data_IF_797310386000
#
_entry.id   IF_797310386000
#
_cell.length_a   1.000
_cell.length_b   1.000
_cell.length_c   1.000
_cell.angle_alpha   90.00
_cell.angle_beta   90.00
_cell.angle_gamma   90.00
#
_symmetry.space_group_name_H-M   'P 1'
#
loop_
_entity.id
_entity.type
_entity.pdbx_description
1 polymer ?
#
# COMPACT_ATOMS: atom_id res chain seq x y z
N UNK A 1 -19.34 -7.70 -18.33
CA UNK A 1 -21.34 -8.89 -18.16
C UNK A 1 -22.11 -7.93 -16.81
N UNK A 2 -21.86 -7.03 -16.09
CA UNK A 2 -22.17 -6.83 -14.63
C UNK A 2 -22.77 -5.37 -14.84
N UNK A 3 -22.86 -5.07 -16.17
CA UNK A 3 -22.95 -3.20 -15.86
C UNK A 3 -24.37 -2.75 -16.94
N UNK A 4 -24.90 -3.78 -17.14
CA UNK A 4 -26.46 -3.20 -18.32
C UNK A 4 -27.59 -3.43 -17.62
N UNK A 5 -27.27 -2.93 -16.19
CA UNK A 5 -28.75 -2.89 -15.61
C UNK A 5 -29.34 -2.03 -14.59
N UNK A 6 -28.09 -1.70 -13.74
CA UNK A 6 -28.17 -0.59 -12.83
C UNK A 6 -27.97 0.25 -13.00
N UNK A 7 -29.12 1.34 -13.47
CA UNK A 7 -28.97 2.94 -13.47
C UNK A 7 -28.91 2.89 -12.12
N UNK A 8 -28.08 3.94 -12.42
CA UNK A 8 -27.07 4.94 -11.13
C UNK A 8 -28.40 5.99 -10.88
N UNK A 9 -29.29 5.57 -9.76
CA UNK A 9 -30.32 6.63 -9.09
C UNK A 9 -29.37 8.02 -8.68
N UNK A 10 -27.98 7.71 -8.24
CA UNK A 10 -27.19 8.88 -7.88
C UNK A 10 -26.45 9.00 -8.38
N UNK A 11 -26.03 10.60 -8.85
CA UNK A 11 -25.26 10.88 -9.84
C UNK A 11 -23.91 10.41 -8.97
N UNK A 12 -23.47 10.61 -7.93
CA UNK A 12 -22.02 10.31 -7.12
C UNK A 12 -21.65 9.09 -6.77
N UNK A 13 -22.59 8.04 -7.69
CA UNK A 13 -22.24 6.95 -7.30
C UNK A 13 -22.98 5.83 -6.52
N UNK A 14 -22.43 4.47 -6.07
CA UNK A 14 -23.47 3.70 -5.23
C UNK A 14 -22.46 3.11 -3.89
N UNK A 15 -22.64 2.39 -3.21
CA UNK A 15 -22.19 1.80 -2.04
C UNK A 15 -23.09 0.29 -1.84
N UNK A 16 -22.37 -0.55 -1.57
CA UNK A 16 -22.95 -1.45 -1.54
C UNK A 16 -22.63 -2.50 0.07
N UNK A 17 -22.70 -2.81 1.17
CA UNK A 17 -22.26 -3.56 2.13
C UNK A 17 -22.69 -4.82 2.60
N UNK A 18 -22.07 -5.84 2.73
CA UNK A 18 -22.28 -7.47 2.07
C UNK A 18 -21.52 -8.19 3.89
N UNK A 19 -21.91 -9.06 4.41
CA UNK A 19 -20.96 -10.05 5.24
C UNK A 19 -20.14 -10.63 4.02
N UNK A 20 -18.81 -10.95 4.27
CA UNK A 20 -17.65 -11.35 3.38
C UNK A 20 -17.22 -12.65 4.17
N UNK A 21 -16.93 -12.93 5.15
CA UNK A 21 -16.70 -14.21 6.02
C UNK A 21 -16.72 -13.84 7.49
N UNK A 22 -16.29 -14.74 8.06
CA UNK A 22 -15.42 -14.84 9.64
C UNK A 22 -14.40 -14.96 9.97
N UNK A 23 -13.34 -13.99 10.32
CA UNK A 23 -12.11 -14.57 10.83
C UNK A 23 -12.19 -16.15 11.59
N UNK A 24 -11.11 -16.99 11.63
CA UNK A 24 -11.20 -17.91 12.80
C UNK A 24 -11.13 -17.53 13.83
N UNK A 25 -11.10 -16.66 14.82
CA UNK A 25 -11.48 -15.56 16.30
C UNK A 25 -12.62 -15.43 16.16
N UNK A 26 -13.50 -15.60 15.12
CA UNK A 26 -14.88 -15.06 15.34
C UNK A 26 -15.44 -13.99 15.00
N UNK A 27 -14.35 -13.26 14.50
CA UNK A 27 -14.98 -11.88 14.25
C UNK A 27 -15.19 -11.45 12.57
N UNK A 28 -16.71 -10.79 12.48
CA UNK A 28 -17.45 -10.68 10.85
C UNK A 28 -16.24 -10.07 9.90
N UNK A 29 -16.54 -10.22 8.99
CA UNK A 29 -15.18 -9.45 8.23
C UNK A 29 -16.82 -9.15 7.01
N UNK A 30 -16.83 -7.86 7.10
CA UNK A 30 -17.70 -6.97 6.06
C UNK A 30 -16.96 -6.87 4.77
N UNK A 31 -17.57 -6.29 3.48
CA UNK A 31 -16.99 -5.89 1.98
C UNK A 31 -17.65 -5.32 2.16
N UNK A 32 -16.95 -3.71 1.60
CA UNK A 32 -17.97 -2.76 1.37
C UNK A 32 -17.43 -2.73 0.04
N UNK A 33 -18.64 -2.59 -1.44
CA UNK A 33 -18.15 -2.05 -2.84
C UNK A 33 -18.42 -0.90 -3.16
N UNK A 34 -17.62 -0.12 -3.49
CA UNK A 34 -17.93 1.48 -4.08
C UNK A 34 -17.97 1.14 -5.56
N UNK A 35 -18.77 1.97 -6.08
CA UNK A 35 -18.61 2.21 -7.57
C UNK A 35 -19.09 4.02 -7.20
N UNK A 36 -17.95 4.47 -8.06
CA UNK A 36 -18.12 5.88 -8.81
C UNK A 36 -19.31 6.06 -9.79
N UNK A 37 -19.41 7.89 -10.23
CA UNK A 37 -20.31 8.13 -11.50
C UNK A 37 -20.11 7.20 -12.20
N UNK A 38 -18.73 7.41 -12.94
CA UNK A 38 -18.15 6.71 -14.03
C UNK A 38 -17.75 5.14 -14.44
N UNK A 39 -18.18 4.28 -12.90
CA UNK A 39 -18.43 3.15 -12.99
C UNK A 39 -16.83 2.43 -12.11
N UNK A 40 -16.22 3.05 -12.30
CA UNK A 40 -14.62 2.99 -11.72
C UNK A 40 -14.95 2.11 -10.03
N UNK A 41 -14.82 0.70 -10.01
CA UNK A 41 -15.22 0.09 -8.83
C UNK A 41 -14.17 -0.60 -7.92
N UNK A 42 -14.46 -0.26 -6.61
CA UNK A 42 -13.53 -0.88 -5.68
C UNK A 42 -14.10 -1.69 -4.74
N UNK A 43 -14.14 -2.70 -3.92
CA UNK A 43 -14.26 -3.59 -3.22
C UNK A 43 -13.10 -3.79 -2.19
N UNK A 44 -13.40 -3.35 -0.69
CA UNK A 44 -12.65 -3.42 0.49
C UNK A 44 -13.17 -4.60 1.48
N UNK A 45 -12.27 -5.05 2.22
CA UNK A 45 -12.47 -5.98 3.03
C UNK A 45 -12.04 -5.34 4.14
N UNK A 46 -13.26 -5.16 5.31
CA UNK A 46 -12.61 -4.61 7.13
C UNK A 46 -11.56 -5.24 7.49
N UNK A 47 -11.19 -6.58 7.16
CA UNK A 47 -10.02 -7.56 7.60
C UNK A 47 -8.68 -6.81 6.75
N UNK A 48 -7.88 -6.09 7.49
CA UNK A 48 -6.76 -5.72 7.22
C UNK A 48 -7.41 -4.55 6.24
N UNK A 49 -8.27 -3.99 5.95
CA UNK A 49 -8.58 -2.78 5.30
C UNK A 49 -7.97 -2.78 3.62
N UNK A 50 -8.41 -4.14 3.43
CA UNK A 50 -7.93 -4.87 1.94
C UNK A 50 -8.70 -4.26 0.84
N UNK A 51 -8.04 -3.33 0.00
CA UNK A 51 -8.34 -3.41 -1.32
C UNK A 51 -8.53 -4.98 -2.10
N UNK A 52 -9.55 -5.56 -2.07
CA UNK A 52 -9.39 -6.96 -2.31
C UNK A 52 -9.69 -6.81 -4.46
N UNK A 53 -10.25 -5.79 -5.06
CA UNK A 53 -10.10 -5.55 -6.85
C UNK A 53 -10.59 -4.30 -6.41
N UNK A 54 -10.38 -3.62 -7.81
CA UNK A 54 -10.24 -2.40 -8.07
C UNK A 54 -10.25 -2.30 -9.62
N UNK A 55 -11.37 -2.11 -10.27
CA UNK A 55 -12.08 -2.17 -11.80
C UNK A 55 -11.53 -1.21 -12.08
N UNK A 56 -10.78 -0.58 -13.30
CA UNK A 56 -10.36 0.45 -14.59
C UNK A 56 -11.16 0.11 -15.60
N UNK A 57 -11.70 1.06 -16.43
CA UNK A 57 -11.80 1.25 -17.61
C UNK A 57 -10.32 1.05 -18.74
N UNK A 58 -10.63 0.34 -19.54
CA UNK A 58 -9.61 0.07 -20.16
C UNK A 58 -9.47 1.34 -21.51
N UNK A 59 -8.80 1.44 -22.52
CA UNK A 59 -9.27 1.85 -23.96
C UNK A 59 -10.76 1.36 -24.51
N UNK A 60 -10.64 -0.08 -24.50
CA UNK A 60 -11.57 -0.82 -25.27
C UNK A 60 -12.46 -0.36 -24.44
N UNK A 61 -13.20 0.18 -23.45
CA UNK A 61 -14.22 0.30 -22.67
C UNK A 61 -14.66 -0.99 -21.52
N UNK A 62 -13.71 -2.33 -21.75
CA UNK A 62 -14.01 -3.14 -20.67
C UNK A 62 -13.82 -2.22 -19.24
N UNK A 63 -13.82 -3.07 -18.18
CA UNK A 63 -13.30 -3.00 -17.00
C UNK A 63 -12.62 -4.17 -16.49
N UNK A 64 -10.89 -3.70 -16.42
CA UNK A 64 -9.86 -4.53 -15.67
C UNK A 64 -10.04 -4.76 -14.21
N UNK A 65 -9.80 -5.42 -13.65
CA UNK A 65 -9.00 -5.48 -11.83
C UNK A 65 -7.96 -4.99 -11.94
N UNK A 66 -7.35 -4.28 -11.82
CA UNK A 66 -5.98 -4.18 -11.72
C UNK A 66 -5.22 -4.04 -10.23
N UNK A 67 -5.91 -5.08 -9.16
CA UNK A 67 -4.55 -5.19 -8.12
C UNK A 67 -4.97 -6.75 -8.14
N UNK A 68 -3.95 -7.25 -7.18
CA UNK A 68 -3.25 -8.88 -6.72
C UNK A 68 -4.55 -9.12 -5.70
N UNK A 69 -4.73 -10.08 -5.37
CA UNK A 69 -5.49 -10.66 -4.26
C UNK A 69 -5.51 -11.53 -3.96
N UNK A 70 -6.88 -12.07 -2.73
CA UNK A 70 -7.55 -14.08 -2.99
C UNK A 70 -8.81 -13.50 -3.11
N UNK A 71 -9.00 -14.70 -3.43
CA UNK A 71 -10.47 -15.03 -3.30
C UNK A 71 -11.62 -15.26 -2.16
N UNK A 72 -10.67 -15.90 -0.97
CA UNK A 72 -11.29 -15.91 0.35
C UNK A 72 -10.54 -15.45 1.32
N UNK A 73 -11.09 -14.80 2.36
CA UNK A 73 -10.91 -14.60 3.94
C UNK A 73 -9.88 -15.38 4.30
N UNK A 74 -9.85 -17.04 4.42
CA UNK A 74 -8.83 -17.83 4.61
C UNK A 74 -7.17 -17.74 4.43
N UNK A 75 -7.20 -17.19 2.77
CA UNK A 75 -6.27 -16.54 2.18
C UNK A 75 -5.50 -15.96 2.67
N UNK A 76 -6.33 -14.53 2.97
CA UNK A 76 -5.69 -13.63 3.59
C UNK A 76 -5.21 -13.98 4.90
N UNK A 77 -5.53 -14.56 5.68
CA UNK A 77 -5.23 -14.73 7.29
C UNK A 77 -3.80 -15.99 7.12
N UNK A 78 -4.18 -16.62 6.17
CA UNK A 78 -2.88 -17.62 6.20
C UNK A 78 -1.77 -17.37 5.17
N UNK A 79 -1.06 -16.01 4.11
CA UNK A 79 -0.45 -16.30 3.40
C UNK A 79 0.19 -14.69 3.98
N UNK A 80 1.07 -14.56 3.25
CA UNK A 80 2.42 -13.66 4.08
C UNK A 80 2.20 -12.12 3.02
N UNK A 81 1.67 -12.15 1.94
CA UNK A 81 2.03 -11.37 0.66
C UNK A 81 1.99 -10.21 0.61
N UNK A 82 1.03 -9.57 1.80
CA UNK A 82 0.36 -8.45 2.46
C UNK A 82 -0.60 -7.83 1.10
N UNK A 83 -1.61 -8.65 0.47
CA UNK A 83 -1.80 -8.25 -0.52
C UNK A 83 -3.05 -7.58 -0.33
N UNK A 84 -2.64 -5.96 -0.92
CA UNK A 84 -4.13 -4.87 -0.60
C UNK A 84 -4.22 -4.67 0.63
N UNK A 85 -3.64 -4.84 1.97
CA UNK A 85 -3.38 -4.55 3.27
C UNK A 85 -3.31 -3.06 3.62
N UNK A 86 -3.85 -2.47 4.49
CA UNK A 86 -3.10 -1.22 5.44
C UNK A 86 -1.69 -1.45 6.21
N UNK A 87 -0.82 -1.37 5.89
CA UNK A 87 0.30 -1.41 6.82
C UNK A 87 0.53 -0.43 7.89
N UNK A 88 0.95 -0.67 9.11
CA UNK A 88 0.74 -0.14 10.12
C UNK A 88 1.54 -1.26 11.66
N UNK A 89 1.63 -0.52 12.53
CA UNK A 89 1.98 1.13 13.30
C UNK A 89 2.99 1.31 12.14
N UNK A 90 4.18 0.53 11.50
CA UNK A 90 4.87 1.00 11.08
C UNK A 90 5.04 0.12 9.90
N UNK A 91 4.77 0.99 8.62
CA UNK A 91 5.77 0.60 7.09
C UNK A 91 6.77 -0.05 7.07
N UNK A 92 7.19 -1.01 6.46
CA UNK A 92 8.75 -1.39 6.02
C UNK A 92 9.12 -1.95 6.97
N UNK A 93 10.80 -1.98 7.52
CA UNK A 93 11.52 -2.46 8.76
C UNK A 93 11.99 -1.26 9.42
N UNK A 94 11.99 -1.75 10.56
CA UNK A 94 13.05 -1.60 11.81
C UNK A 94 13.93 -2.26 12.31
N UNK A 95 15.36 -1.98 12.09
CA UNK A 95 16.42 -3.07 12.42
C UNK A 95 16.45 -3.32 13.89
N UNK A 96 16.77 -4.70 13.88
CA UNK A 96 16.47 -5.02 15.47
C UNK A 96 15.17 -5.49 15.75
N UNK A 97 14.29 -4.58 15.13
CA UNK A 97 12.80 -4.23 15.98
C UNK A 97 13.13 -3.32 16.95
N UNK A 98 14.59 -2.42 16.99
CA UNK A 98 14.62 -1.32 18.42
C UNK A 98 14.57 -0.24 17.84
N UNK A 99 14.17 0.81 18.51
CA UNK A 99 14.61 2.32 18.56
C UNK A 99 14.01 3.36 19.74
N UNK A 100 14.52 4.22 19.73
CA UNK A 100 14.04 5.07 20.97
C UNK A 100 13.64 6.07 21.01
N UNK A 101 12.97 6.52 21.74
CA UNK A 101 11.97 7.96 22.06
C UNK A 101 12.35 8.46 23.42
N UNK A 102 12.84 9.85 23.66
CA UNK A 102 13.48 10.47 24.57
C UNK A 102 14.13 9.62 25.41
N UNK A 103 15.13 8.93 25.05
CA UNK A 103 16.12 7.96 26.03
C UNK A 103 15.45 6.73 26.10
N UNK A 104 14.30 6.52 25.91
CA UNK A 104 13.42 5.04 26.28
C UNK A 104 13.77 3.86 25.29
N UNK A 105 14.35 2.93 25.36
CA UNK A 105 14.14 1.97 24.15
C UNK A 105 13.02 1.21 24.21
N UNK A 106 12.86 0.58 22.81
CA UNK A 106 11.23 0.10 22.52
C UNK A 106 11.85 -1.22 22.13
N UNK A 107 11.35 -2.83 21.94
CA UNK A 107 11.23 -3.77 21.84
C UNK A 107 10.50 -4.16 20.74
N UNK A 108 10.44 -3.69 19.56
CA UNK A 108 9.11 -4.74 18.45
C UNK A 108 9.37 -5.85 18.53
N UNK A 109 8.13 -6.55 18.22
CA UNK A 109 8.35 -7.93 17.66
C UNK A 109 8.97 -7.95 16.07
N UNK A 110 10.30 -8.73 16.65
CA UNK A 110 10.69 -9.51 15.09
C UNK A 110 10.06 -10.37 14.75
N UNK A 111 9.66 -10.21 13.11
CA UNK A 111 8.79 -11.04 12.23
C UNK A 111 9.56 -11.23 11.24
N UNK A 112 10.26 -10.59 10.84
CA UNK A 112 11.07 -10.95 9.82
C UNK A 112 12.81 -11.34 10.58
N UNK A 113 12.21 -12.59 11.04
CA UNK A 113 13.16 -13.68 11.77
C UNK A 113 14.84 -13.84 11.14
N UNK A 114 14.55 -14.00 9.96
CA UNK A 114 16.08 -14.73 9.29
C UNK A 114 17.23 -13.34 9.12
N UNK A 115 16.46 -12.06 9.20
CA UNK A 115 17.24 -10.88 8.83
C UNK A 115 17.06 -10.07 10.20
N UNK A 116 16.38 -10.45 11.55
CA UNK A 116 16.29 -9.87 12.67
C UNK A 116 16.04 -8.59 12.80
N UNK A 117 15.17 -8.31 12.10
CA UNK A 117 14.05 -7.39 11.63
C UNK A 117 12.52 -7.26 12.14
N UNK A 118 11.83 -6.08 12.56
CA UNK A 118 10.42 -5.72 12.37
C UNK A 118 9.78 -5.47 11.26
N UNK A 119 9.21 -6.13 10.69
CA UNK A 119 8.42 -5.98 9.56
C UNK A 119 6.78 -5.07 9.69
N UNK A 120 6.47 -4.45 8.85
CA UNK A 120 5.40 -3.76 8.28
C UNK A 120 4.95 -4.01 9.81
N UNK A 121 4.89 -3.74 11.13
CA UNK A 121 3.88 -3.63 12.14
C UNK A 121 3.93 -4.92 13.60
N UNK A 122 4.90 -5.71 12.94
CA UNK A 122 4.94 -7.19 13.52
C UNK A 122 4.12 -8.26 12.78
N UNK A 123 3.76 -9.10 13.86
CA UNK A 123 3.37 -10.49 13.92
C UNK A 123 1.37 -10.33 13.25
N UNK A 124 0.89 -8.96 14.40
CA UNK A 124 -0.36 -8.71 14.31
C UNK A 124 -0.41 -7.29 13.81
N UNK A 125 -0.05 -6.99 13.19
CA UNK A 125 0.10 -5.45 12.70
C UNK A 125 -1.43 -5.35 11.83
N UNK A 126 -1.67 -3.62 11.67
CA UNK A 126 -2.78 -3.70 10.97
C UNK A 126 -3.21 -4.35 9.83
N UNK A 127 -2.61 -5.31 9.27
CA UNK A 127 -3.11 -6.17 8.04
C UNK A 127 -3.28 -7.28 8.69
N UNK A 128 -3.96 -7.65 9.84
CA UNK A 128 -4.52 -8.88 10.26
C UNK A 128 -5.61 -8.45 11.70
N UNK A 129 -6.22 -7.24 11.56
CA UNK A 129 -6.93 -6.21 12.32
C UNK A 129 -8.24 -6.47 11.67
N UNK A 130 -9.18 -6.42 12.05
CA UNK A 130 -10.20 -6.15 11.69
C UNK A 130 -11.05 -4.60 12.13
N UNK A 131 -11.12 -3.94 11.03
CA UNK A 131 -11.49 -2.58 11.19
C UNK A 131 -13.07 -2.22 11.67
N UNK A 132 -13.60 -1.01 11.92
CA UNK A 132 -14.81 -0.67 12.09
C UNK A 132 -15.00 -0.40 10.89
N UNK A 133 -15.77 -0.22 9.81
CA UNK A 133 -16.10 0.39 8.48
C UNK A 133 -17.22 0.87 8.59
N UNK A 134 -17.25 2.40 8.24
CA UNK A 134 -18.76 3.16 7.89
C UNK A 134 -18.36 3.66 6.63
N UNK A 135 -19.53 3.73 5.74
CA UNK A 135 -19.92 4.24 4.30
C UNK A 135 -20.90 5.38 3.99
N UNK A 136 -20.40 5.82 3.01
CA UNK A 136 -21.40 7.57 2.88
C UNK A 136 -20.57 7.98 1.51
N UNK A 137 -22.16 8.43 1.12
CA UNK A 137 -21.65 9.02 -0.78
C UNK A 137 -21.33 10.36 -0.12
N UNK A 138 -20.52 11.28 -0.95
CA UNK A 138 -20.55 12.53 -0.91
C UNK A 138 -20.42 13.59 -2.11
N UNK A 139 -20.31 14.68 -2.28
CA UNK A 139 -20.48 15.09 -3.66
C UNK A 139 -18.88 14.80 -4.21
N UNK A 140 -17.89 13.91 -4.02
CA UNK A 140 -16.68 13.91 -4.74
C UNK A 140 -16.91 12.57 -4.90
N UNK A 141 -18.20 11.47 -4.44
CA UNK A 141 -17.73 9.89 -4.65
C UNK A 141 -18.38 9.08 -3.36
N UNK A 142 -18.58 8.12 -4.27
CA UNK A 142 -18.64 6.87 -2.21
C UNK A 142 -17.34 6.62 -1.15
N UNK A 143 -17.40 6.97 -0.27
CA UNK A 143 -16.02 6.92 0.56
C UNK A 143 -17.01 5.60 1.61
N UNK A 144 -15.54 5.45 2.44
CA UNK A 144 -15.39 4.22 3.48
C UNK A 144 -14.03 4.81 4.34
N UNK A 145 -14.49 5.17 5.52
CA UNK A 145 -13.84 5.41 6.71
C UNK A 145 -13.69 4.03 7.80
N UNK A 146 -12.95 3.86 7.78
CA UNK A 146 -12.34 2.55 8.35
C UNK A 146 -11.40 2.75 10.14
N UNK A 147 -11.88 2.65 11.45
CA UNK A 147 -11.13 2.92 12.50
C UNK A 147 -11.03 1.86 12.93
N UNK A 148 -9.68 1.65 13.40
CA UNK A 148 -8.79 1.22 14.67
C UNK A 148 -8.12 1.55 15.41
N UNK A 149 -8.03 1.22 16.62
CA UNK A 149 -7.34 1.18 17.95
C UNK A 149 -6.45 0.36 18.30
N UNK A 150 -5.13 0.74 17.83
CA UNK A 150 -4.07 -0.27 18.90
C UNK A 150 -3.08 0.38 20.47
N UNK A 151 -4.10 -0.66 20.84
CA UNK A 151 -3.16 -0.52 21.92
C UNK A 151 -2.29 -0.17 22.94
N UNK A 152 -2.10 0.43 24.24
CA UNK A 152 -0.66 0.74 24.08
C UNK A 152 0.07 -0.64 24.32
N UNK A 153 1.22 -0.76 24.02
CA UNK A 153 2.05 -2.58 23.98
C UNK A 153 2.10 -3.28 22.48
N UNK A 154 0.72 -3.01 22.01
CA UNK A 154 0.71 -3.56 20.69
C UNK A 154 1.70 -4.03 20.16
N UNK A 155 2.24 -5.21 19.55
CA UNK A 155 3.75 -5.54 19.24
C UNK A 155 4.97 -4.71 19.60
N UNK A 156 5.11 -4.65 20.34
CA UNK A 156 5.75 -3.35 21.04
C UNK A 156 6.01 -2.05 21.42
N UNK A 157 4.73 -1.25 20.69
CA UNK A 157 4.56 -0.08 20.33
C UNK A 157 4.33 0.74 21.30
N UNK A 158 4.98 1.70 21.92
CA UNK A 158 4.38 2.40 23.36
C UNK A 158 2.83 3.09 22.56
N UNK A 159 2.30 3.50 23.35
CA UNK A 159 0.80 4.46 23.32
C UNK A 159 -0.20 4.34 23.03
N UNK A 160 -1.44 4.50 23.23
CA UNK A 160 -2.54 3.84 22.17
C UNK A 160 -3.36 4.55 21.43
N UNK A 161 -3.04 4.25 19.87
CA UNK A 161 -3.07 4.95 18.53
C UNK A 161 -4.83 4.64 18.14
N UNK A 162 -5.24 5.71 18.11
CA UNK A 162 -6.48 5.93 17.22
C UNK A 162 -6.35 6.32 15.81
N UNK A 163 -6.30 5.42 15.13
CA UNK A 163 -5.89 5.47 13.65
C UNK A 163 -7.54 5.35 12.67
N UNK A 164 -7.72 6.35 12.01
CA UNK A 164 -8.94 6.23 10.59
C UNK A 164 -8.14 6.27 9.20
N UNK A 165 -8.28 5.61 8.05
CA UNK A 165 -7.76 5.23 7.07
C UNK A 165 -9.29 5.42 6.23
N UNK A 166 -9.08 6.93 5.50
CA UNK A 166 -10.44 6.88 4.88
C UNK A 166 -10.22 6.58 3.17
N UNK A 167 -10.85 5.60 2.39
CA UNK A 167 -11.07 5.73 1.11
C UNK A 167 -12.04 6.16 0.44
N UNK A 168 -11.63 6.92 -0.62
CA UNK A 168 -12.88 8.04 -1.55
C UNK A 168 -12.12 7.11 -2.97
N UNK A 169 -13.00 7.11 -3.46
CA UNK A 169 -13.13 6.67 -4.89
C UNK A 169 -14.34 7.74 -5.69
N UNK A 170 -13.21 9.14 -5.95
CA UNK A 170 -13.66 9.95 -6.37
C UNK A 170 -14.61 10.45 -8.18
N UNK A 171 -15.32 11.17 -8.62
CA UNK A 171 -15.49 10.58 -9.84
C UNK A 171 -15.11 11.52 -10.30
N UNK A 172 -14.08 12.11 -10.15
CA UNK A 172 -12.53 11.91 -11.28
C UNK A 172 -11.64 11.11 -11.77
N UNK A 173 -12.06 10.08 -11.29
CA UNK A 173 -11.32 8.77 -11.37
C UNK A 173 -10.04 8.00 -10.38
N UNK A 174 -10.14 8.82 -9.13
CA UNK A 174 -8.69 8.34 -8.15
C UNK A 174 -9.53 7.79 -7.26
N UNK A 175 -8.43 6.55 -6.94
CA UNK A 175 -8.87 5.95 -5.31
C UNK A 175 -7.62 7.16 -4.63
N UNK A 176 -8.78 7.44 -3.89
CA UNK A 176 -7.88 8.57 -2.69
C UNK A 176 -7.68 7.99 -1.60
N UNK A 177 -6.98 7.73 -0.67
CA UNK A 177 -7.15 7.25 0.56
C UNK A 177 -6.13 8.39 1.73
N UNK A 178 -7.11 8.62 2.38
CA UNK A 178 -6.54 9.51 3.67
C UNK A 178 -6.17 8.80 5.16
N UNK A 179 -5.00 8.93 5.77
CA UNK A 179 -4.56 9.06 6.99
C UNK A 179 -4.48 9.79 7.84
N UNK A 180 -5.39 9.53 9.02
CA UNK A 180 -5.02 10.59 10.48
C UNK A 180 -5.05 9.05 11.49
N UNK A 181 -4.20 9.74 12.51
CA UNK A 181 -4.18 8.75 13.86
C UNK A 181 -3.59 10.03 14.69
N UNK A 182 -4.25 9.94 16.08
CA UNK A 182 -3.51 10.54 17.30
C UNK A 182 -3.35 9.62 18.28
N UNK A 183 -2.60 9.87 19.53
CA UNK A 183 -1.78 8.59 20.47
C UNK A 183 -1.95 9.55 21.64
N UNK A 184 -1.93 8.84 22.91
CA UNK A 184 -1.92 9.47 24.27
C UNK A 184 -0.19 9.43 24.99
N UNK A 185 0.55 8.67 24.05
CA UNK A 185 2.19 8.49 24.74
C UNK A 185 2.77 8.70 23.46
N UNK A 186 4.22 9.05 22.96
CA UNK A 186 4.95 9.53 22.53
C UNK A 186 4.82 7.61 21.60
N UNK A 187 5.16 7.84 20.18
CA UNK A 187 5.23 6.43 19.73
C UNK A 187 5.77 6.79 18.28
N UNK A 188 5.60 6.01 17.20
CA UNK A 188 6.11 5.85 15.76
C UNK A 188 5.01 5.67 15.52
N UNK A 189 4.76 6.45 14.31
CA UNK A 189 3.37 5.97 12.90
C UNK A 189 4.38 6.40 11.68
N UNK A 190 3.93 5.27 10.89
CA UNK A 190 4.23 5.33 9.21
C UNK A 190 3.58 4.16 8.58
N UNK A 191 1.88 4.81 7.74
CA UNK A 191 1.04 4.17 7.63
C UNK A 191 1.04 4.11 6.34
N UNK A 192 0.76 3.14 5.53
CA UNK A 192 0.97 2.60 3.82
C UNK A 192 -0.05 2.08 3.34
N UNK A 193 -0.61 1.97 2.60
CA UNK A 193 -1.59 0.86 1.70
C UNK A 193 -0.57 -0.12 0.71
N UNK A 194 -0.85 -0.93 0.70
CA UNK A 194 0.32 -2.53 0.07
C UNK A 194 -0.23 -3.15 -1.03
N UNK A 195 -1.22 -2.22 -2.05
CA UNK A 195 -1.35 -2.73 -3.27
C UNK A 195 -0.65 -3.07 -4.15
N UNK A 196 -0.79 -4.69 -4.45
CA UNK A 196 0.19 -4.44 -5.82
C UNK A 196 -0.77 -4.26 -7.22
N UNK A 197 -0.30 -3.52 -7.78
CA UNK A 197 -0.71 -3.32 -8.74
C UNK A 197 -0.24 -3.78 -10.42
N UNK A 198 -1.59 -4.17 -11.21
CA UNK A 198 -0.63 -4.92 -12.58
C UNK A 198 -2.01 -4.78 -13.39
N UNK A 199 -1.64 -3.19 -14.21
CA UNK A 199 -2.64 -2.58 -15.05
C UNK A 199 -3.51 -3.43 -16.27
N UNK A 200 -2.39 -4.10 -16.53
CA UNK A 200 -3.29 -5.10 -17.34
C UNK A 200 -4.00 -6.19 -17.33
N UNK A 201 -4.07 -6.27 -15.90
CA UNK A 201 -4.93 -7.20 -14.93
C UNK A 201 -4.52 -8.76 -15.21
N UNK A 202 -3.21 -9.18 -15.96
CA UNK A 202 -2.46 -10.23 -15.83
C UNK A 202 -1.36 -10.63 -16.78
N UNK A 203 -0.49 -11.43 -15.96
CA UNK A 203 0.68 -11.49 -16.80
C UNK A 203 1.96 -10.95 -15.71
N UNK A 204 2.74 -10.97 -16.17
CA UNK A 204 3.70 -10.01 -16.41
C UNK A 204 3.99 -8.49 -16.31
N UNK A 205 4.54 -7.63 -15.22
CA UNK A 205 4.55 -6.05 -15.59
C UNK A 205 5.47 -5.74 -16.02
N UNK A 206 6.32 -6.31 -17.07
CA UNK A 206 7.53 -6.29 -17.49
C UNK A 206 7.34 -5.10 -18.69
N UNK A 207 6.09 -5.07 -19.90
CA UNK A 207 5.66 -4.59 -20.55
C UNK A 207 5.26 -2.78 -20.22
N UNK A 208 4.70 -2.63 -18.84
CA UNK A 208 4.51 -1.21 -17.86
C UNK A 208 5.35 -0.66 -17.94
N UNK A 209 5.49 0.89 -18.73
CA UNK A 209 6.85 2.01 -18.37
C UNK A 209 6.27 2.55 -17.24
N UNK A 210 7.45 2.74 -16.39
CA UNK A 210 7.06 4.02 -15.21
C UNK A 210 8.48 5.32 -15.38
N UNK A 211 7.81 6.39 -14.66
CA UNK A 211 8.31 7.51 -14.40
C UNK A 211 8.07 7.46 -13.12
N UNK A 212 9.16 7.65 -12.25
CA UNK A 212 9.19 7.77 -10.83
C UNK A 212 10.09 9.14 -10.78
N UNK A 213 9.59 10.25 -9.94
CA UNK A 213 9.92 12.07 -9.70
C UNK A 213 11.00 11.71 -8.74
N UNK A 214 11.98 11.20 -8.32
CA UNK A 214 12.60 10.87 -7.03
C UNK A 214 14.36 11.32 -8.03
N UNK A 215 14.76 12.22 -7.30
CA UNK A 215 16.54 12.18 -7.89
C UNK A 215 17.41 11.37 -7.35
N UNK A 216 16.74 11.19 -5.81
CA UNK A 216 17.50 10.02 -4.50
C UNK A 216 16.87 8.96 -4.14
N UNK A 217 17.72 7.65 -3.76
CA UNK A 217 17.00 6.67 -3.26
C UNK A 217 17.67 6.40 -2.04
N UNK A 218 17.47 5.71 -0.94
CA UNK A 218 18.09 5.18 0.46
C UNK A 218 18.82 3.91 -0.29
N UNK A 219 19.93 3.64 -0.49
CA UNK A 219 20.89 2.48 0.04
C UNK A 219 20.37 1.08 1.12
N UNK A 220 20.24 -0.05 0.84
CA UNK A 220 19.98 -1.03 2.06
C UNK A 220 21.18 -2.05 2.09
N UNK A 221 21.79 -2.26 3.31
CA UNK A 221 21.99 -3.64 3.42
C UNK A 221 21.76 -5.02 3.24
N UNK A 222 22.61 -6.01 3.48
CA UNK A 222 21.96 -7.38 3.08
C UNK A 222 20.72 -8.12 4.06
N UNK A 223 20.24 -7.12 5.10
CA UNK A 223 18.99 -7.12 5.59
C UNK A 223 17.95 -6.25 5.47
N UNK A 224 18.54 -5.75 3.86
CA UNK A 224 17.29 -4.90 3.25
C UNK A 224 16.75 -3.75 4.38
N UNK A 225 17.97 -2.96 5.35
CA UNK A 225 17.72 -1.65 6.45
C UNK A 225 18.32 -0.62 5.60
N UNK A 226 18.11 0.30 5.35
CA UNK A 226 18.52 1.92 4.87
C UNK A 226 19.85 1.49 5.86
N UNK A 227 21.47 2.30 4.98
CA UNK A 227 22.31 2.37 5.20
C UNK A 227 22.40 3.68 6.50
N UNK A 228 21.75 4.24 5.73
CA UNK A 228 21.65 6.02 6.67
C UNK A 228 21.82 6.86 5.36
N UNK A 229 22.45 6.46 4.17
CA UNK A 229 22.74 7.03 3.22
C UNK A 229 21.34 7.57 2.39
N UNK A 230 21.88 9.31 1.48
CA UNK A 230 20.78 9.27 0.77
C UNK A 230 21.31 9.35 -0.42
N UNK A 231 21.51 8.67 -1.60
CA UNK A 231 22.26 8.84 -3.27
C UNK A 231 21.35 9.22 -4.04
N UNK A 232 22.11 9.82 -5.31
CA UNK A 232 21.58 10.25 -6.49
C UNK A 232 21.14 8.86 -7.25
N UNK A 233 20.45 8.70 -8.05
CA UNK A 233 19.31 7.68 -9.03
C UNK A 233 20.61 7.97 -10.15
N UNK A 234 21.05 9.04 -10.14
CA UNK A 234 21.70 9.12 -11.44
C UNK A 234 22.68 8.23 -11.85
N UNK A 235 23.06 7.07 -13.14
CA UNK A 235 23.37 6.66 -13.54
C UNK A 235 23.61 5.48 -13.13
N UNK A 236 22.35 4.89 -11.80
CA UNK A 236 21.97 3.90 -11.69
C UNK A 236 20.96 2.76 -12.31
N UNK A 237 20.49 1.87 -12.12
CA UNK A 237 19.66 1.27 -12.40
C UNK A 237 17.88 1.69 -11.65
N UNK A 238 18.24 2.52 -10.55
CA UNK A 238 17.26 3.25 -10.27
C UNK A 238 16.70 4.61 -10.81
N UNK A 239 17.32 4.81 -11.82
CA UNK A 239 16.82 6.69 -12.29
C UNK A 239 16.03 6.07 -12.87
N UNK A 240 14.64 6.36 -12.89
CA UNK A 240 13.53 6.23 -13.62
C UNK A 240 12.71 7.92 -13.20
N UNK A 241 13.68 8.77 -13.24
CA UNK A 241 13.10 10.32 -14.24
C UNK A 241 12.69 9.93 -15.38
N UNK A 242 12.85 9.15 -15.83
CA UNK A 242 12.41 9.03 -17.83
C UNK A 242 11.85 7.78 -17.91
N UNK A 243 10.70 7.74 -18.66
CA UNK A 243 10.00 7.05 -18.60
C UNK A 243 10.95 5.37 -19.41
N UNK A 244 10.70 4.61 -18.24
CA UNK A 244 11.43 3.57 -18.56
C UNK A 244 10.64 1.85 -18.34
N UNK A 245 10.72 0.88 -19.13
CA UNK A 245 10.09 -0.31 -19.03
C UNK A 245 10.41 -0.95 -17.52
N UNK A 246 9.32 -1.38 -16.86
CA UNK A 246 9.82 -2.07 -15.45
C UNK A 246 10.72 -3.49 -16.04
N UNK A 247 10.20 -4.23 -17.04
CA UNK A 247 11.29 -5.27 -17.16
C UNK A 247 12.55 -4.85 -17.93
N UNK A 248 12.75 -3.82 -18.58
CA UNK A 248 14.66 -3.40 -18.83
C UNK A 248 14.90 -3.14 -17.35
N UNK A 249 14.06 -2.05 -16.61
CA UNK A 249 14.91 -2.30 -14.70
C UNK A 249 15.03 -3.18 -14.43
N UNK A 250 13.94 -4.19 -13.93
CA UNK A 250 14.81 -5.51 -13.26
C UNK A 250 15.31 -6.19 -13.84
N UNK A 251 15.89 -6.51 -15.05
CA UNK A 251 16.51 -7.06 -15.99
C UNK A 251 18.09 -6.62 -15.54
N UNK A 252 18.13 -5.43 -15.27
CA UNK A 252 19.42 -4.80 -15.05
C UNK A 252 19.46 -4.63 -13.30
N UNK A 253 18.51 -5.40 -12.96
CA UNK A 253 18.42 -5.51 -11.18
C UNK A 253 18.87 -7.65 -11.07
N UNK A 254 18.46 -8.27 -11.90
CA UNK A 254 18.01 -9.61 -11.87
C UNK A 254 19.79 -10.13 -10.90
N UNK A 255 20.54 -10.04 -10.68
CA UNK A 255 21.92 -10.49 -10.08
C UNK A 255 21.93 -9.23 -8.79
N UNK A 256 21.14 -8.60 -8.86
CA UNK A 256 21.44 -7.90 -6.90
C UNK A 256 19.82 -8.64 -6.31
N UNK A 257 20.29 -8.01 -5.01
CA UNK A 257 19.97 -9.32 -3.59
C UNK A 257 18.44 -9.09 -3.73
N UNK A 258 17.66 -8.43 -4.48
CA UNK A 258 16.19 -7.67 -4.26
C UNK A 258 15.80 -8.44 -5.84
N UNK A 259 16.88 -9.13 -6.79
CA UNK A 259 15.72 -9.80 -7.96
C UNK A 259 15.04 -8.50 -8.66
N UNK A 260 15.22 -7.36 -8.42
CA UNK A 260 14.21 -6.22 -8.72
C UNK A 260 14.32 -5.22 -8.21
N UNK A 261 13.19 -4.25 -8.49
CA UNK A 261 13.19 -2.99 -7.51
C UNK A 261 12.70 -3.65 -5.43
N UNK A 262 13.24 -2.78 -5.11
CA UNK A 262 12.36 -3.19 -3.46
C UNK A 262 13.51 -1.99 -3.00
N UNK A 263 13.39 -1.23 -3.18
CA UNK A 263 13.80 0.73 -2.82
C UNK A 263 12.96 1.26 -2.35
N UNK A 264 13.19 2.22 -0.97
CA UNK A 264 12.54 3.65 -0.83
C UNK A 264 13.42 5.09 -1.72
N UNK A 265 12.58 5.65 -2.41
CA UNK A 265 12.58 6.92 -3.26
C UNK A 265 12.26 7.56 -2.45
N UNK A 266 13.20 9.02 -2.11
CA UNK A 266 13.15 10.42 -1.86
C UNK A 266 12.23 11.06 -2.97
N UNK A 267 11.25 11.21 -2.80
CA UNK A 267 10.77 12.30 -3.66
C UNK A 267 11.03 13.94 -3.42
N UNK A 268 11.02 14.02 -4.68
CA UNK A 268 10.77 15.63 -5.36
C UNK A 268 9.80 16.76 -4.89
N UNK A 269 8.33 15.71 -5.12
CA UNK A 269 6.85 16.35 -4.80
C UNK A 269 6.29 16.00 -4.43
N UNK A 270 4.81 16.52 -4.48
CA UNK A 270 3.68 15.45 -3.87
C UNK A 270 3.59 14.31 -5.66
N UNK A 271 3.84 15.17 -6.90
CA UNK A 271 3.78 13.97 -7.81
C UNK A 271 4.60 12.66 -7.74
N UNK A 272 4.12 11.64 -7.67
CA UNK A 272 5.22 10.21 -6.95
C UNK A 272 5.48 10.18 -8.53
N UNK A 273 4.61 9.35 -9.21
CA UNK A 273 5.13 8.27 -10.45
C UNK A 273 3.77 8.73 -11.69
N UNK A 274 4.32 7.92 -12.44
CA UNK A 274 3.36 7.62 -13.69
C UNK A 274 3.65 6.31 -14.15
N UNK A 275 2.62 5.55 -14.32
CA UNK A 275 2.59 4.07 -14.38
C UNK A 275 1.87 4.11 -15.99
N UNK A 276 2.41 3.47 -17.41
CA UNK A 276 1.38 2.86 -18.26
C UNK A 276 1.48 1.73 -18.74
N UNK A 277 0.05 1.01 -18.92
CA UNK A 277 -0.19 -0.18 -19.44
C UNK A 277 -0.37 -0.12 -20.97
N UNK A 278 0.28 -0.33 -21.61
CA UNK A 278 -0.02 0.25 -23.53
C UNK A 278 -0.66 -1.18 -24.09
N UNK A 279 -1.05 -2.31 -23.71
CA UNK A 279 -1.78 -3.10 -24.27
C UNK A 279 -3.33 -2.81 -23.97
N UNK A 280 -3.79 -2.34 -22.47
CA UNK A 280 -5.10 -1.89 -22.55
C UNK A 280 -4.92 -0.45 -22.09
N UNK A 281 -3.91 0.40 -22.30
CA UNK A 281 -4.15 1.82 -22.84
C UNK A 281 -4.53 2.59 -21.23
N UNK A 282 -4.29 1.63 -20.16
CA UNK A 282 -4.61 2.05 -18.58
C UNK A 282 -3.19 2.99 -18.14
N UNK A 283 -3.37 4.68 -18.37
CA UNK A 283 -2.12 5.10 -17.15
C UNK A 283 -3.16 5.48 -15.40
N UNK A 284 -1.82 4.79 -14.82
CA UNK A 284 -1.84 5.46 -13.44
C UNK A 284 -0.74 6.49 -13.01
N UNK A 285 -1.61 7.82 -12.61
CA UNK A 285 -0.58 8.95 -12.04
C UNK A 285 -0.76 8.71 -10.21
N UNK A 286 0.50 8.47 -9.54
CA UNK A 286 0.39 9.16 -7.80
C UNK A 286 0.69 10.74 -7.71
N UNK A 287 0.08 10.29 -6.33
CA UNK A 287 0.76 11.51 -5.74
C UNK A 287 0.16 11.64 -3.99
N UNK A 288 1.03 12.18 -3.64
CA UNK A 288 1.48 11.87 -2.21
C UNK A 288 2.04 13.22 -1.41
N UNK A 289 1.54 13.01 0.10
CA UNK A 289 2.00 14.04 0.98
C UNK A 289 3.29 13.29 1.63
N UNK A 290 3.48 11.86 1.25
CA UNK A 290 4.52 11.49 1.95
C UNK A 290 5.91 11.88 1.53
N UNK A 291 7.12 11.99 2.54
CA UNK A 291 8.20 12.28 1.97
C UNK A 291 9.29 10.96 0.50
N UNK A 292 8.37 9.63 0.74
CA UNK A 292 8.93 8.80 0.45
C UNK A 292 8.35 7.91 -0.02
N UNK A 293 8.38 6.73 -1.21
CA UNK A 293 7.71 5.98 -1.83
C UNK A 293 8.65 4.73 -2.05
N UNK A 294 8.19 3.49 -1.37
CA UNK A 294 8.88 2.35 -1.80
C UNK A 294 8.37 1.53 -2.79
N UNK A 295 8.94 1.13 -3.75
CA UNK A 295 8.55 0.92 -5.37
C UNK A 295 9.23 -0.61 -5.20
N UNK A 296 7.72 -1.71 -5.19
CA UNK A 296 8.31 -2.98 -4.97
C UNK A 296 7.66 -3.38 -6.42
N UNK A 297 8.62 -4.58 -6.91
CA UNK A 297 8.19 -5.11 -8.51
C UNK A 297 7.69 -6.73 -8.14
N UNK A 298 7.19 -7.13 -6.83
CA UNK A 298 6.97 -8.09 -6.57
C UNK A 298 7.58 -9.46 -6.57
N UNK A 299 8.97 -9.33 -6.36
CA UNK A 299 10.38 -10.08 -6.58
C UNK A 299 9.80 -11.75 -5.76
N UNK A 300 9.41 -11.30 -4.61
CA UNK A 300 9.05 -12.74 -3.90
C UNK A 300 7.38 -13.73 -4.03
N UNK A 301 6.84 -12.82 -4.64
CA UNK A 301 6.00 -14.20 -5.35
C UNK A 301 6.14 -15.20 -5.93
N UNK A 302 6.10 -16.36 -5.74
CA UNK A 302 6.54 -17.65 -6.13
C UNK A 302 5.10 -18.23 -5.94
N UNK A 303 4.12 -19.12 -7.34
CA UNK A 303 3.28 -19.94 -7.17
C UNK A 303 1.86 -19.52 -6.18
N UNK A 304 2.16 -17.92 -5.75
CA UNK A 304 0.71 -17.78 -5.13
C UNK A 304 -0.36 -17.44 -5.76
N UNK A 305 -1.24 -18.53 -5.03
CA UNK A 305 -2.83 -18.65 -5.79
C UNK A 305 -3.43 -17.58 -4.98
N UNK A 306 -3.49 -17.04 -6.44
CA UNK A 306 -4.77 -15.66 -6.49
C UNK A 306 -6.15 -15.56 -7.04
N UNK A 307 -6.73 -14.74 -7.22
CA UNK A 307 -8.15 -14.67 -7.56
C UNK A 307 -8.46 -15.20 -8.51
N UNK A 308 -9.68 -16.08 -8.91
CA UNK A 308 -9.97 -16.34 -10.03
C UNK A 308 -8.89 -17.67 -10.44
N UNK A 309 -8.58 -18.26 -9.79
CA UNK A 309 -7.24 -19.54 -10.34
C UNK A 309 -6.19 -18.58 -10.97
N UNK A 310 -5.73 -17.45 -10.88
CA UNK A 310 -4.41 -17.14 -11.01
C UNK A 310 -3.56 -17.02 -10.00
N UNK A 311 -2.04 -17.57 -11.14
CA UNK A 311 -1.18 -17.53 -10.07
C UNK A 311 -0.09 -16.56 -10.31
N UNK A 312 -0.02 -15.78 -9.03
CA UNK A 312 1.54 -14.86 -8.99
C UNK A 312 2.95 -15.36 -8.75
N UNK A 313 3.19 -14.75 -9.65
CA UNK A 313 4.85 -15.28 -9.57
C UNK A 313 5.43 -14.06 -9.51
N UNK A 314 6.82 -14.31 -9.83
CA UNK A 314 7.66 -12.99 -9.25
C UNK A 314 7.53 -11.85 -10.33
N UNK A 315 7.04 -10.64 -10.19
CA UNK A 315 6.94 -9.79 -11.26
C UNK A 315 5.32 -9.62 -12.13
N UNK A 316 4.32 -10.44 -11.20
CA UNK A 316 3.32 -10.35 -11.36
C UNK A 316 2.37 -9.35 -11.22
N UNK A 317 3.11 -8.56 -10.29
CA UNK A 317 2.72 -6.67 -9.63
C UNK A 317 3.45 -5.95 -9.12
N UNK A 318 3.31 -5.07 -8.66
CA UNK A 318 4.06 -3.56 -8.35
C UNK A 318 3.53 -3.09 -7.53
N UNK A 319 4.41 -2.51 -6.20
CA UNK A 319 3.77 -1.87 -5.34
C UNK A 319 4.56 -0.26 -5.43
N UNK A 320 3.54 0.78 -5.56
CA UNK A 320 4.64 2.08 -5.04
C UNK A 320 3.69 2.34 -3.37
N UNK A 321 4.36 2.27 -2.64
CA UNK A 321 3.99 1.80 -0.98
C UNK A 321 4.55 3.70 -0.44
N UNK A 322 3.85 4.47 -0.71
CA UNK A 322 3.73 5.80 0.17
C UNK A 322 4.06 6.13 1.05
N UNK A 323 5.57 6.38 1.87
CA UNK A 323 5.68 6.17 3.20
C UNK A 323 6.45 7.00 3.75
N UNK A 324 7.04 7.25 4.87
CA UNK A 324 8.22 7.67 5.24
C UNK A 324 9.50 6.51 5.19
N UNK A 325 10.87 6.93 5.22
CA UNK A 325 11.80 6.08 5.12
C UNK A 325 11.95 4.51 5.81
N UNK A 326 12.09 3.94 5.59
CA UNK A 326 12.08 2.71 6.35
C UNK A 326 13.45 2.79 7.36
N UNK A 327 13.31 2.03 8.51
CA UNK A 327 14.03 2.33 9.42
C UNK A 327 14.54 3.76 10.39
N UNK A 328 13.30 5.30 10.01
CA UNK A 328 14.01 6.34 10.36
C UNK A 328 13.91 6.61 11.56
N UNK A 329 13.28 5.52 12.52
CA UNK A 329 13.51 6.35 14.06
C UNK A 329 15.42 6.00 14.21
N UNK A 330 15.98 5.34 13.20
CA UNK A 330 17.16 4.88 14.09
C UNK A 330 18.16 6.11 12.87
N UNK A 331 17.87 6.95 12.28
CA UNK A 331 18.54 7.92 11.55
C UNK A 331 18.00 8.65 11.44
N UNK A 332 18.70 10.17 12.18
CA UNK A 332 18.72 11.43 12.65
C UNK A 332 18.29 12.55 11.35
N UNK A 333 19.42 11.91 10.25
CA UNK A 333 19.18 12.54 9.17
C UNK A 333 17.72 12.31 8.23
N UNK A 334 16.74 11.63 8.45
CA UNK A 334 15.83 11.07 7.96
C UNK A 334 14.32 11.57 7.93
N UNK A 335 13.31 11.51 7.64
CA UNK A 335 11.89 12.33 8.14
C UNK A 335 11.80 12.07 9.51
N UNK A 336 11.14 12.76 10.78
CA UNK A 336 10.74 12.24 11.62
C UNK A 336 9.77 11.77 12.01
N UNK A 337 9.11 10.65 12.40
CA UNK A 337 8.26 9.78 12.48
C UNK A 337 7.88 9.33 14.24
N UNK A 338 8.34 10.29 14.68
CA UNK A 338 7.71 10.52 16.18
C UNK A 338 6.44 11.44 16.09
N UNK A 339 5.05 10.33 16.77
CA UNK A 339 4.04 11.31 16.99
C UNK A 339 4.17 11.57 18.16
N UNK A 340 3.57 12.69 18.90
CA UNK A 340 3.36 13.05 20.30
C UNK A 340 1.86 13.31 20.55
N UNK A 341 1.48 13.65 22.18
CA UNK A 341 -0.02 13.45 22.68
C UNK A 341 -0.25 14.74 22.02
N UNK A 342 -1.45 15.33 21.16
CA UNK A 342 -1.96 16.43 20.91
C UNK A 342 -1.69 16.66 19.54
N UNK A 343 -0.60 16.07 18.63
CA UNK A 343 -0.22 16.17 17.60
C UNK A 343 -1.24 15.09 16.64
N UNK A 344 -1.29 15.54 15.58
CA UNK A 344 -2.03 15.04 14.32
C UNK A 344 -1.14 14.34 13.77
N UNK A 345 -0.95 12.87 12.92
CA UNK A 345 -0.71 12.21 12.03
C UNK A 345 -1.98 12.35 10.71
N UNK A 346 -1.08 13.11 9.78
CA UNK A 346 -2.14 13.02 8.56
C UNK A 346 -1.71 12.99 7.63
N UNK A 347 -1.79 12.28 6.52
CA UNK A 347 -1.08 12.01 5.06
C UNK A 347 -2.07 11.75 4.46
N UNK A 348 -2.25 12.14 3.07
CA UNK A 348 -2.68 11.36 1.71
C UNK A 348 -2.04 10.83 0.75
N UNK A 349 -2.69 9.67 0.24
CA UNK A 349 -2.22 9.33 -1.15
C UNK A 349 -3.31 9.30 -2.22
N UNK A 350 -3.29 9.40 -3.21
CA UNK A 350 -3.93 9.03 -5.18
C UNK A 350 -3.41 8.62 -5.74
N UNK A 351 -4.26 7.52 -6.07
CA UNK A 351 -3.93 6.70 -7.36
C UNK A 351 -4.96 7.14 -8.03
N UNK A 352 -4.73 7.78 -9.22
CA UNK A 352 -5.38 8.53 -10.69
C UNK A 352 -5.73 8.17 -11.77
N UNK A 353 -6.64 7.07 -12.29
CA UNK A 353 -6.35 6.46 -13.73
C UNK A 353 -7.23 7.38 -15.01
N UNK A 354 -6.31 7.12 -15.77
CA UNK A 354 -6.41 8.12 -16.73
C UNK A 354 -6.72 6.90 -18.28
#
# INVERSE_FOLDING_TARGET
>A
MWRKEKKMDNPYGYIEKEVFDMTEEGTVVHQFTLVNANGLMMKVLTYGGIIRELWVPSKDGDFIDVVLGYDTLNEYEHNSGYLGMIIGRYANRIANGQFEIDGIRYQLAMNEKAKHNALHGGYRGFFKKVWKGSASITPQGPQLTLKYTSHDGDEGYPGTLDTTVVYTLTNDNELRIDYTATTDKPTIVNLTQHTYFNLRGDGKIYDHTIILNADKYTPVNENLIPTGEVLPVENTPFDLRKETKMGEGIEKLKDSMTKGYDNNFVLNSDFVAKVHEPDKGITMEVYTTQPGVQFYTGNNLTGVKGKKGKIYDPHTGFCLETQHFPNSPNHTNFPNVVLRPGELYKHSTIFKFL
#
